data_IF_985904353884
#
_entry.id   IF_985904353884
#
_cell.length_a   1.000
_cell.length_b   1.000
_cell.length_c   1.000
_cell.angle_alpha   90.00
_cell.angle_beta   90.00
_cell.angle_gamma   90.00
#
_symmetry.space_group_name_H-M   'P 1'
#
loop_
_entity.id
_entity.type
_entity.pdbx_description
1 polymer ?
#
# COMPACT_ATOMS: atom_id res chain seq x y z
N UNK A 1 13.69 9.50 -12.44
CA UNK A 1 12.48 9.41 -11.49
C UNK A 1 12.60 8.97 -10.19
N UNK A 2 11.74 9.67 -9.42
CA UNK A 2 11.70 9.17 -8.11
C UNK A 2 10.59 8.16 -7.88
N UNK A 3 10.84 7.02 -6.83
CA UNK A 3 9.71 6.20 -6.62
C UNK A 3 9.78 6.32 -5.24
N UNK A 4 8.23 5.83 -4.78
CA UNK A 4 7.67 6.61 -3.60
C UNK A 4 6.78 4.94 -3.55
N UNK A 5 7.09 4.07 -2.26
CA UNK A 5 6.25 2.95 -2.14
C UNK A 5 5.34 3.66 -1.02
N UNK A 6 3.83 2.96 -0.86
CA UNK A 6 3.09 3.52 -0.01
C UNK A 6 2.71 1.62 0.91
N UNK A 7 2.90 2.10 1.84
CA UNK A 7 2.99 0.05 2.38
C UNK A 7 2.02 0.20 3.55
N UNK A 8 0.63 -0.04 3.58
CA UNK A 8 -0.40 0.26 4.48
C UNK A 8 -1.06 -0.69 4.31
N UNK A 9 -2.24 -0.61 5.09
CA UNK A 9 -3.34 -1.56 5.21
C UNK A 9 -4.75 -1.16 4.56
N UNK A 10 -5.65 -1.16 4.78
CA UNK A 10 -7.38 -1.19 4.29
C UNK A 10 -7.26 0.40 3.86
N UNK A 11 -7.02 1.48 4.72
CA UNK A 11 -6.75 2.94 4.06
C UNK A 11 -5.85 3.05 2.85
N UNK A 12 -4.45 2.26 2.57
CA UNK A 12 -3.50 2.12 1.21
C UNK A 12 -4.50 1.51 0.36
N UNK A 13 -4.89 0.29 0.51
CA UNK A 13 -5.79 -0.41 -0.38
C UNK A 13 -6.95 0.30 -0.95
N UNK A 14 -7.82 0.88 0.26
CA UNK A 14 -8.87 1.84 -0.74
C UNK A 14 -9.95 1.12 0.31
N UNK A 15 -10.11 0.69 0.79
CA UNK A 15 -11.39 0.19 1.52
C UNK A 15 -12.57 1.05 2.17
N UNK A 16 -13.34 0.75 1.05
CA UNK A 16 -14.90 1.62 1.53
C UNK A 16 -15.88 0.85 2.21
N UNK A 17 -15.83 1.22 3.43
CA UNK A 17 -16.97 0.96 4.48
C UNK A 17 -17.84 1.02 4.46
N UNK A 18 -18.16 2.17 3.55
CA UNK A 18 -20.08 2.84 3.48
C UNK A 18 -20.66 1.84 2.26
N UNK A 19 -19.81 1.51 1.09
CA UNK A 19 -20.78 0.61 -0.07
C UNK A 19 -19.65 -0.95 0.33
N UNK A 20 -19.05 -1.07 1.26
CA UNK A 20 -18.29 -2.97 1.44
C UNK A 20 -17.60 -3.26 0.58
N UNK A 21 -17.02 -2.20 -0.40
CA UNK A 21 -16.37 -2.43 -1.23
C UNK A 21 -14.43 -1.64 -1.34
N UNK A 22 -14.23 -1.06 -2.95
CA UNK A 22 -13.30 -0.67 -2.89
C UNK A 22 -13.28 0.53 -3.65
N UNK A 23 -12.77 2.41 -2.62
CA UNK A 23 -12.65 3.00 -3.63
C UNK A 23 -12.72 3.00 -4.71
N UNK A 24 -13.27 4.00 -6.08
CA UNK A 24 -12.21 4.11 -7.22
C UNK A 24 -11.08 4.09 -7.23
N UNK A 25 -10.47 3.58 -8.61
CA UNK A 25 -8.76 4.15 -8.40
C UNK A 25 -8.19 5.61 -8.03
N UNK A 26 -8.75 6.51 -8.84
CA UNK A 26 -8.44 7.70 -8.43
C UNK A 26 -8.60 8.42 -7.10
N UNK A 27 -9.58 7.76 -6.74
CA UNK A 27 -9.88 7.97 -4.85
C UNK A 27 -9.02 7.73 -3.80
N UNK A 28 -8.42 6.67 -3.89
CA UNK A 28 -7.21 5.90 -3.34
C UNK A 28 -6.02 6.81 -2.84
N UNK A 29 -5.51 7.50 -1.66
CA UNK A 29 -4.66 8.35 -1.20
C UNK A 29 -3.62 8.33 -2.64
N UNK A 30 -2.87 7.06 -2.57
CA UNK A 30 -1.69 6.95 -3.61
C UNK A 30 -1.75 7.36 -4.53
N UNK A 31 -3.19 7.07 -5.14
CA UNK A 31 -3.49 7.67 -6.67
C UNK A 31 -3.48 9.20 -6.64
N UNK A 32 -4.29 9.96 -5.57
CA UNK A 32 -4.05 10.99 -5.16
C UNK A 32 -3.14 12.01 -5.26
N UNK A 33 -1.77 11.02 -4.57
CA UNK A 33 -0.77 11.87 -4.06
C UNK A 33 0.18 11.73 -5.70
N UNK A 34 0.25 10.80 -6.36
CA UNK A 34 0.48 10.58 -7.47
C UNK A 34 0.18 11.90 -8.53
N UNK A 35 -1.22 11.84 -8.50
CA UNK A 35 -1.96 13.22 -9.59
C UNK A 35 -0.87 14.53 -8.94
N UNK A 36 -0.62 14.62 -7.55
CA UNK A 36 -0.32 15.72 -6.71
C UNK A 36 1.47 16.16 -7.35
N UNK A 37 2.24 14.71 -7.14
CA UNK A 37 3.30 14.84 -7.52
C UNK A 37 3.83 14.62 -9.02
N UNK A 38 3.04 14.59 -9.73
CA UNK A 38 3.03 14.38 -11.12
C UNK A 38 3.98 13.22 -12.10
N UNK A 39 4.37 13.61 -13.45
CA UNK A 39 4.37 12.02 -13.88
C UNK A 39 6.36 12.13 -13.96
N UNK A 40 6.90 12.89 -13.02
CA UNK A 40 8.40 12.12 -12.64
C UNK A 40 8.66 11.54 -11.42
N UNK A 41 7.41 10.86 -10.84
CA UNK A 41 7.54 10.16 -9.53
C UNK A 41 6.80 8.80 -10.08
N UNK A 42 7.62 8.29 -9.32
CA UNK A 42 6.21 6.86 -9.65
C UNK A 42 5.47 6.16 -8.45
N UNK A 43 4.26 6.58 -7.72
CA UNK A 43 3.32 5.99 -6.41
C UNK A 43 3.55 4.71 -6.96
N UNK A 44 3.95 3.79 -5.82
CA UNK A 44 3.28 2.37 -5.98
C UNK A 44 2.42 2.14 -4.95
N UNK A 45 1.37 1.38 -4.87
CA UNK A 45 0.70 1.72 -3.86
C UNK A 45 0.75 -0.38 -3.61
N UNK A 46 0.98 -0.36 -1.82
CA UNK A 46 0.94 -1.53 -1.79
C UNK A 46 0.20 -1.68 -0.51
N UNK A 47 -1.29 -1.61 -0.49
CA UNK A 47 -2.23 -2.12 0.38
C UNK A 47 -2.85 -3.59 0.52
N UNK A 48 -2.83 -3.62 1.97
CA UNK A 48 -3.36 -5.15 1.88
C UNK A 48 -4.32 -5.13 3.34
N UNK A 49 -5.97 -5.15 2.93
CA UNK A 49 -6.94 -5.20 4.40
C UNK A 49 -6.45 -6.20 5.36
N UNK A 50 -6.39 -5.43 6.49
CA UNK A 50 -6.22 -6.38 8.02
C UNK A 50 -4.50 -6.49 7.76
N UNK A 51 -3.90 -5.65 7.18
CA UNK A 51 -2.05 -5.94 7.20
C UNK A 51 -1.97 -5.17 8.59
N UNK A 52 -1.41 -5.76 9.58
CA UNK A 52 -0.35 -5.59 10.88
C UNK A 52 0.46 -5.02 10.73
N UNK A 53 1.08 -4.26 11.85
CA UNK A 53 2.86 -3.75 12.18
C UNK A 53 3.61 -5.08 12.02
N UNK A 54 3.41 -5.99 12.66
CA UNK A 54 4.25 -7.24 12.98
C UNK A 54 3.66 -8.16 13.82
N UNK A 55 2.36 -8.91 13.54
CA UNK A 55 1.62 -9.42 14.18
C UNK A 55 1.16 -10.21 12.93
N UNK A 56 0.84 -11.43 13.84
CA UNK A 56 0.80 -12.96 12.68
C UNK A 56 -1.08 -12.83 13.18
N UNK A 57 -1.87 -13.10 11.57
CA UNK A 57 -3.35 -13.01 12.37
C UNK A 57 -3.54 -14.71 11.69
N UNK A 58 -3.88 -15.62 12.70
CA UNK A 58 -3.66 -16.93 12.41
C UNK A 58 -5.22 -17.42 11.54
N UNK A 59 -6.07 -16.62 11.78
CA UNK A 59 -7.79 -16.56 11.17
C UNK A 59 -7.23 -16.28 9.53
N UNK A 60 -6.47 -15.20 9.40
CA UNK A 60 -6.08 -14.59 7.81
C UNK A 60 -6.14 -15.98 6.42
N UNK A 61 -6.56 -15.46 5.61
CA UNK A 61 -6.13 -16.57 3.90
C UNK A 61 -4.97 -15.92 3.71
N UNK A 62 -4.35 -15.04 4.44
CA UNK A 62 -3.30 -14.58 3.72
C UNK A 62 -2.07 -14.16 5.00
N UNK A 63 -0.69 -13.94 4.80
CA UNK A 63 0.34 -13.48 5.78
C UNK A 63 0.02 -11.87 5.77
N UNK A 64 -0.86 -11.46 7.12
CA UNK A 64 -0.83 -10.16 7.09
C UNK A 64 0.02 -9.33 8.32
N UNK A 65 1.35 -10.11 8.31
CA UNK A 65 1.86 -8.97 9.25
C UNK A 65 3.14 -8.16 8.62
N UNK A 66 3.05 -7.45 8.59
CA UNK A 66 3.87 -6.45 7.88
C UNK A 66 5.45 -5.93 8.03
N UNK A 67 5.81 -6.26 8.80
CA UNK A 67 6.79 -6.60 9.03
C UNK A 67 7.74 -7.88 8.49
N UNK A 68 7.01 -8.92 8.38
CA UNK A 68 7.50 -10.18 7.71
C UNK A 68 7.11 -9.89 6.37
N UNK A 69 6.38 -9.39 5.84
CA UNK A 69 6.07 -9.44 4.38
C UNK A 69 7.60 -8.10 3.72
N UNK A 70 7.69 -7.02 4.80
CA UNK A 70 8.27 -5.45 4.50
C UNK A 70 9.83 -6.07 3.24
N UNK A 71 10.87 -6.55 4.09
CA UNK A 71 11.76 -7.00 3.32
C UNK A 71 11.81 -7.60 1.83
N UNK A 72 10.74 -8.08 1.66
CA UNK A 72 11.03 -8.87 0.07
C UNK A 72 10.19 -7.66 -0.97
N UNK A 73 8.87 -7.20 -0.19
CA UNK A 73 8.39 -6.05 -0.82
C UNK A 73 8.64 -4.42 -1.18
N UNK A 74 10.33 -4.60 -0.36
CA UNK A 74 10.91 -3.86 -0.52
C UNK A 74 12.29 -4.14 -1.92
N UNK A 75 12.93 -5.08 -2.08
CA UNK A 75 13.54 -5.81 -2.55
C UNK A 75 12.30 -5.45 -4.24
N UNK A 76 11.12 -6.25 -4.08
CA UNK A 76 10.58 -6.26 -5.54
C UNK A 76 10.55 -4.95 -5.90
N UNK A 77 10.05 -3.99 -5.01
CA UNK A 77 10.41 -2.59 -5.88
C UNK A 77 11.61 -1.80 -5.56
N UNK A 78 12.50 -2.33 -5.83
CA UNK A 78 14.27 -1.62 -5.54
C UNK A 78 14.16 -1.06 -6.84
N UNK A 79 15.09 0.13 -6.99
CA UNK A 79 15.54 1.02 -6.41
C UNK A 79 14.08 1.96 -6.03
N UNK A 80 13.73 2.09 -4.25
CA UNK A 80 13.11 3.08 -3.75
C UNK A 80 13.62 4.19 -3.20
N UNK A 81 13.27 5.82 -3.50
CA UNK A 81 13.66 6.87 -2.95
C UNK A 81 12.93 6.99 -1.35
N UNK A 82 11.32 6.86 -1.30
CA UNK A 82 10.42 6.98 -0.41
C UNK A 82 9.69 5.70 0.28
N UNK A 83 9.69 5.49 1.28
CA UNK A 83 8.48 4.19 1.54
C UNK A 83 7.57 4.97 3.23
N UNK A 84 6.50 5.66 2.69
CA UNK A 84 5.35 5.68 3.92
C UNK A 84 4.45 4.46 4.11
#
# INVERSE_FOLDING_TARGET
>A
MKTVLCYGDSLTWGYDAENLGRHAFEDRWPSVLQKALGDNVNVIAEGLNGRTTAYDDHLADCDRNGATLLPTILHSHAPLDLVI
#
